data_IF_995424320742
#
_entry.id   IF_995424320742
#
_cell.length_a   1.000
_cell.length_b   1.000
_cell.length_c   1.000
_cell.angle_alpha   90.00
_cell.angle_beta   90.00
_cell.angle_gamma   90.00
#
_symmetry.space_group_name_H-M   'P 1'
#
loop_
_entity.id
_entity.type
_entity.pdbx_description
1 polymer ?
#
# COMPACT_ATOMS: atom_id res chain seq x y z
N UNK A 1 -4.50 6.82 -3.15
CA UNK A 1 -4.42 8.02 -3.91
C UNK A 1 -2.35 8.08 -4.22
N UNK A 2 -1.83 7.87 -3.51
CA UNK A 2 -0.17 7.99 -4.12
C UNK A 2 0.15 6.61 -5.41
N UNK A 3 -0.10 5.69 -5.00
CA UNK A 3 0.18 4.29 -5.95
C UNK A 3 -0.65 4.70 -7.10
N UNK A 4 -1.90 5.37 -7.10
CA UNK A 4 -2.47 5.24 -8.68
C UNK A 4 -2.08 6.47 -9.42
N UNK A 5 -1.79 7.59 -8.29
CA UNK A 5 -1.04 9.04 -8.95
C UNK A 5 0.30 8.20 -10.01
N UNK A 6 1.32 7.85 -9.15
CA UNK A 6 2.50 6.64 -9.51
C UNK A 6 1.99 6.22 -10.60
N UNK A 7 1.28 5.25 -11.01
CA UNK A 7 0.58 4.30 -11.77
C UNK A 7 0.17 5.01 -12.75
N UNK A 8 -1.02 5.75 -12.65
CA UNK A 8 -1.54 6.59 -13.92
C UNK A 8 -0.70 7.41 -14.74
N UNK A 9 0.32 8.20 -14.00
CA UNK A 9 0.89 9.94 -14.51
C UNK A 9 2.18 9.64 -14.46
N UNK A 10 3.01 8.73 -14.05
CA UNK A 10 4.19 9.28 -13.98
C UNK A 10 5.49 8.19 -14.50
N UNK A 11 4.70 6.53 -13.79
CA UNK A 11 5.58 5.35 -14.41
C UNK A 11 5.42 5.21 -15.64
N UNK A 12 4.27 5.72 -16.69
CA UNK A 12 4.13 5.07 -17.98
C UNK A 12 4.72 6.38 -18.60
N UNK A 13 4.70 8.10 -18.43
CA UNK A 13 4.92 8.95 -19.00
C UNK A 13 6.74 9.20 -19.04
N UNK A 14 7.27 9.15 -20.06
CA UNK A 14 8.51 9.15 -20.41
C UNK A 14 8.89 10.75 -19.72
N UNK A 15 10.35 10.88 -18.99
CA UNK A 15 10.43 11.90 -18.28
C UNK A 15 11.90 11.84 -17.17
N UNK A 16 12.56 12.77 -17.13
CA UNK A 16 13.75 12.35 -15.99
C UNK A 16 13.13 11.67 -14.74
N UNK A 17 12.13 10.96 -14.21
CA UNK A 17 11.58 11.27 -13.02
C UNK A 17 11.02 9.98 -13.22
N UNK A 18 10.64 8.93 -14.55
CA UNK A 18 10.24 7.91 -14.74
C UNK A 18 10.73 6.75 -14.03
N UNK A 19 11.78 6.52 -14.06
CA UNK A 19 12.26 5.55 -13.57
C UNK A 19 12.36 5.31 -11.92
N UNK A 20 12.23 6.88 -11.03
CA UNK A 20 12.17 6.92 -10.46
C UNK A 20 10.60 6.34 -9.32
N UNK A 21 10.22 7.12 -10.62
CA UNK A 21 8.72 6.84 -9.98
C UNK A 21 8.03 5.44 -10.16
N UNK A 22 8.88 4.69 -10.88
CA UNK A 22 8.24 3.04 -11.22
C UNK A 22 9.07 2.14 -9.90
N UNK A 23 10.04 2.67 -9.36
CA UNK A 23 11.38 2.68 -8.31
C UNK A 23 10.09 2.51 -7.12
N UNK A 24 9.66 3.72 -6.75
CA UNK A 24 8.99 4.28 -5.86
C UNK A 24 7.55 3.10 -5.54
N UNK A 25 6.87 3.54 -6.93
CA UNK A 25 5.67 2.64 -7.27
C UNK A 25 5.91 1.18 -6.71
N UNK A 26 6.84 0.52 -7.11
CA UNK A 26 7.12 -0.92 -6.74
C UNK A 26 7.56 -1.02 -5.12
N UNK A 27 7.75 0.08 -4.67
CA UNK A 27 8.59 -0.14 -2.99
C UNK A 27 7.67 -0.10 -1.90
N UNK A 28 6.60 0.75 -2.44
CA UNK A 28 5.42 1.11 -1.83
C UNK A 28 4.13 -0.03 -1.80
N UNK A 29 3.99 -0.07 -2.80
CA UNK A 29 2.96 -1.21 -2.81
C UNK A 29 3.43 -2.74 -2.18
N UNK A 30 4.65 -3.03 -2.40
CA UNK A 30 5.39 -4.58 -1.63
C UNK A 30 5.58 -4.48 -0.71
N UNK A 31 5.71 -2.98 0.29
CA UNK A 31 5.72 -2.89 1.34
C UNK A 31 4.34 -2.99 1.94
N UNK A 32 3.55 -2.05 1.69
CA UNK A 32 1.91 -2.51 2.14
C UNK A 32 1.64 -3.17 2.22
N UNK A 33 1.43 -4.07 1.22
CA UNK A 33 1.38 -5.51 0.84
C UNK A 33 1.64 -6.58 1.66
N UNK A 34 2.87 -6.58 2.10
CA UNK A 34 3.84 -7.27 3.29
C UNK A 34 3.29 -6.78 4.29
N UNK A 35 3.39 -5.57 4.70
CA UNK A 35 3.06 -4.98 6.70
C UNK A 35 1.73 -5.85 7.07
N UNK A 36 0.51 -5.39 5.74
CA UNK A 36 -0.82 -5.77 5.77
C UNK A 36 -1.07 -7.21 6.18
N UNK A 37 -0.38 -7.97 5.56
CA UNK A 37 -0.40 -9.26 5.42
C UNK A 37 0.06 -9.94 6.60
N UNK A 38 1.42 -9.77 7.03
CA UNK A 38 1.67 -9.75 8.25
C UNK A 38 1.05 -9.35 9.55
N UNK A 39 0.85 -8.72 9.67
CA UNK A 39 -0.43 -7.88 10.95
C UNK A 39 -1.98 -8.78 10.96
N UNK A 40 -2.00 -9.31 9.62
CA UNK A 40 -3.43 -10.00 9.78
C UNK A 40 -3.12 -11.58 9.90
N UNK A 41 -1.97 -11.82 9.79
CA UNK A 41 -1.22 -13.34 9.82
C UNK A 41 -1.18 -13.39 11.33
N UNK A 42 -0.52 -12.19 12.18
CA UNK A 42 -0.11 -12.13 13.81
C UNK A 42 -1.54 -12.50 14.20
N UNK A 43 -2.45 -11.57 13.86
CA UNK A 43 -3.27 -10.63 14.89
C UNK A 43 -4.85 -11.43 14.71
N UNK A 44 -4.91 -11.67 13.12
CA UNK A 44 -6.43 -11.87 12.70
C UNK A 44 -7.32 -10.80 12.10
N UNK A 45 -6.21 -9.88 12.44
CA UNK A 45 -7.58 -8.74 11.85
C UNK A 45 -7.00 -7.29 10.88
N UNK A 46 -7.41 -6.74 10.58
CA UNK A 46 -6.75 -5.46 9.46
C UNK A 46 -7.17 -4.65 10.48
N UNK A 47 -6.61 -3.48 10.77
CA UNK A 47 -6.41 -2.01 11.51
C UNK A 47 -6.24 -0.76 10.57
N UNK A 48 -7.14 0.52 11.01
CA UNK A 48 -7.11 1.20 10.52
C UNK A 48 -6.21 2.09 9.89
N UNK A 49 -5.23 1.70 10.80
CA UNK A 49 -3.81 2.58 10.80
C UNK A 49 -2.75 1.66 11.33
N UNK A 50 -1.18 1.80 10.62
CA UNK A 50 -0.42 1.09 11.03
C UNK A 50 1.04 2.49 11.20
N UNK A 51 1.81 1.75 12.36
CA UNK A 51 3.23 2.75 12.95
C UNK A 51 3.85 3.01 12.04
N UNK A 52 4.58 3.89 11.92
CA UNK A 52 5.59 4.08 10.60
C UNK A 52 7.18 3.13 11.44
N UNK A 53 7.08 3.06 13.04
CA UNK A 53 7.93 2.62 13.37
C UNK A 53 8.30 1.16 13.32
N UNK A 54 7.39 0.22 13.68
CA UNK A 54 7.34 -1.38 13.31
C UNK A 54 6.29 -1.95 12.72
N UNK A 55 5.48 -1.37 11.95
CA UNK A 55 4.07 -1.59 11.37
C UNK A 55 2.89 -1.67 12.00
N UNK A 56 3.00 -2.28 12.96
CA UNK A 56 2.05 -2.58 14.11
C UNK A 56 0.82 -1.87 13.58
N UNK A 57 -0.49 -2.54 13.74
CA UNK A 57 -1.84 -2.09 13.48
C UNK A 57 -2.13 -1.34 14.62
N UNK A 58 -2.61 0.00 14.22
CA UNK A 58 -3.24 0.66 15.64
C UNK A 58 -4.56 1.15 14.80
N UNK A 59 -5.29 2.07 16.24
CA UNK A 59 -6.74 2.33 16.33
C UNK A 59 -7.70 1.34 16.07
N UNK A 60 -8.68 1.61 15.22
CA UNK A 60 -10.27 0.73 15.42
C UNK A 60 -9.90 -0.80 14.65
N UNK A 61 -9.94 -2.00 15.12
CA UNK A 61 -9.94 -3.39 14.66
C UNK A 61 -10.85 -4.14 15.02
N UNK A 62 -11.80 -4.99 13.84
CA UNK A 62 -11.43 -5.27 12.77
C UNK A 62 -12.06 -3.74 12.02
N UNK A 63 -10.92 -3.41 10.86
CA UNK A 63 -11.60 -2.13 10.19
C UNK A 63 -11.20 -2.39 8.66
N UNK A 64 -12.00 -2.71 7.95
CA UNK A 64 -12.50 -3.17 6.59
C UNK A 64 -13.01 -1.85 5.68
N UNK A 65 -12.40 -0.67 6.11
CA UNK A 65 -12.68 0.50 5.79
C UNK A 65 -11.98 0.86 4.44
N UNK A 66 -11.51 2.00 4.40
CA UNK A 66 -10.54 2.46 3.07
C UNK A 66 -9.20 1.43 3.39
N UNK A 67 -8.69 0.60 4.50
CA UNK A 67 -8.02 -0.70 4.66
C UNK A 67 -8.20 -1.71 3.72
N UNK A 68 -9.51 -2.00 3.49
CA UNK A 68 -10.09 -3.33 1.97
C UNK A 68 -9.25 -2.36 0.76
N UNK A 69 -8.82 -0.98 0.67
CA UNK A 69 -8.88 -0.76 -0.78
C UNK A 69 -7.03 -1.38 -0.65
N UNK A 70 -6.20 -2.29 0.29
CA UNK A 70 -4.95 -3.36 -0.08
C UNK A 70 -5.69 -4.19 -1.23
N UNK A 71 -6.48 -4.87 -1.23
CA UNK A 71 -7.20 -5.25 -2.17
C UNK A 71 -6.91 -5.34 -4.04
N UNK A 72 -7.41 -3.92 -4.10
CA UNK A 72 -7.25 -3.30 -5.06
C UNK A 72 -5.84 -2.91 -5.61
N UNK A 73 -4.97 -2.82 -5.12
CA UNK A 73 -3.54 -2.55 -4.89
C UNK A 73 -2.82 -3.91 -5.38
N UNK A 74 -3.46 -4.44 -4.36
CA UNK A 74 -2.81 -6.00 -5.11
C UNK A 74 -3.34 -6.70 -6.36
N UNK A 75 -4.52 -6.27 -6.92
CA UNK A 75 -5.06 -6.87 -8.07
C UNK A 75 -4.36 -5.78 -9.10
N UNK A 76 -3.68 -4.35 -8.63
CA UNK A 76 -2.97 -3.46 -9.45
C UNK A 76 -4.73 -2.93 -10.15
N UNK A 77 -5.46 -2.68 -9.69
CA UNK A 77 -6.79 -1.84 -10.07
C UNK A 77 -6.76 -0.87 -9.71
N UNK A 78 -6.67 0.35 -10.17
CA UNK A 78 -6.41 1.78 -10.30
C UNK A 78 -7.25 2.36 -11.25
#
# INVERSE_FOLDING_TARGET
MALWSLHKNYMHVPGPYQDQAKAVYKELRENLIRNMFQEYTRTGYIYEQYSPLDGHGQRSHPFTGWSSLVTLIMAEKF
#
